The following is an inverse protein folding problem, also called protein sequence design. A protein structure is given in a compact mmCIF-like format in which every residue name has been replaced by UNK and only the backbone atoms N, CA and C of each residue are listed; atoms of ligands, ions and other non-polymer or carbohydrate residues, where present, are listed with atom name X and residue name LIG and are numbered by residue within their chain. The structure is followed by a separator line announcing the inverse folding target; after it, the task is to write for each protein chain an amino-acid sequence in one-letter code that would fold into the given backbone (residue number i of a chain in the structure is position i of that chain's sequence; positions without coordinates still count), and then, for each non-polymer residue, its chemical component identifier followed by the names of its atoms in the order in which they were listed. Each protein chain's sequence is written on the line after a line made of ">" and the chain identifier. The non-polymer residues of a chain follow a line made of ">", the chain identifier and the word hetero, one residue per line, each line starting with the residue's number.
data_IF_084335560482
#
_entry.id   IF_084335560482
#
_cell.length_a   1.000
_cell.length_b   1.000
_cell.length_c   1.000
_cell.angle_alpha   90.00
_cell.angle_beta   90.00
_cell.angle_gamma   90.00
#
_symmetry.space_group_name_H-M   'P 1'
#
loop_
_entity.id
_entity.type
_entity.pdbx_description
1 polymer ?
#
# COMPACT_ATOMS: atom_id res chain seq x y z
N UNK A 1 -11.53 -4.70 3.69
CA UNK A 1 -10.18 -4.29 4.35
C UNK A 1 -9.40 -5.48 4.22
N UNK A 2 -8.46 -5.86 3.24
CA UNK A 2 -7.57 -7.12 3.65
C UNK A 2 -6.06 -6.61 4.13
N UNK A 3 -5.53 -7.86 4.48
CA UNK A 3 -4.23 -7.74 5.49
C UNK A 3 -3.34 -6.52 4.53
N UNK A 4 -3.43 -7.10 3.75
CA UNK A 4 -2.03 -6.57 3.11
C UNK A 4 -2.73 -5.01 2.64
N UNK A 5 -4.03 -4.42 3.00
CA UNK A 5 -4.04 -2.98 2.93
C UNK A 5 -3.61 -2.30 4.44
N UNK A 6 -4.22 -3.35 5.38
CA UNK A 6 -4.14 -3.09 6.90
C UNK A 6 -2.61 -2.46 7.18
N UNK A 7 -1.41 -3.23 6.47
CA UNK A 7 0.18 -3.40 6.44
C UNK A 7 0.39 -2.28 6.05
N UNK A 8 -0.60 -2.03 4.61
CA UNK A 8 0.10 -0.84 4.03
C UNK A 8 0.08 0.72 4.29
N UNK A 9 -1.08 0.48 4.97
CA UNK A 9 -1.36 1.82 5.80
C UNK A 9 -0.46 2.07 7.10
N UNK A 10 -0.37 0.86 7.70
CA UNK A 10 0.39 1.26 9.29
C UNK A 10 1.36 1.35 8.34
N UNK A 11 2.30 0.59 7.81
CA UNK A 11 3.84 1.20 7.06
C UNK A 11 3.70 2.87 6.33
N UNK A 12 2.47 3.34 5.77
CA UNK A 12 2.38 4.68 5.16
C UNK A 12 2.02 5.72 6.58
N UNK A 13 1.42 5.14 7.28
CA UNK A 13 1.33 6.07 9.04
C UNK A 13 2.51 5.90 9.42
N UNK A 14 3.13 5.43 9.43
CA UNK A 14 4.35 5.34 10.69
C UNK A 14 3.71 4.63 11.47
N UNK A 15 3.33 3.64 11.88
CA UNK A 15 2.46 3.19 12.48
C UNK A 15 3.50 1.79 13.14
N UNK A 16 4.18 1.68 11.43
CA UNK A 16 4.63 0.22 11.61
C UNK A 16 5.76 -0.08 10.66
N UNK A 17 7.11 -0.41 11.09
CA UNK A 17 8.04 -0.31 10.65
C UNK A 17 9.08 1.14 10.87
N UNK A 18 10.30 0.80 10.49
CA UNK A 18 11.26 1.80 10.81
C UNK A 18 11.63 2.97 9.50
N UNK A 19 11.49 3.98 9.01
CA UNK A 19 12.30 4.62 7.95
C UNK A 19 13.58 4.65 7.96
N UNK A 20 14.52 4.18 6.78
CA UNK A 20 15.79 4.35 6.69
C UNK A 20 15.84 5.15 5.60
N UNK A 21 17.25 5.47 5.01
CA UNK A 21 17.84 6.41 3.91
C UNK A 21 16.89 5.49 2.33
N UNK A 22 17.44 3.97 2.89
CA UNK A 22 16.47 2.91 1.52
C UNK A 22 15.24 2.75 1.53
N UNK A 23 14.04 3.63 2.61
CA UNK A 23 13.00 2.96 2.70
C UNK A 23 12.13 2.38 3.98
N UNK A 24 11.52 1.51 4.21
CA UNK A 24 10.91 0.92 5.18
C UNK A 24 11.28 -0.04 5.75
N UNK A 25 11.31 -0.41 6.58
CA UNK A 25 11.94 -1.70 7.39
C UNK A 25 11.21 -2.33 8.32
N UNK A 26 10.69 -3.74 8.05
CA UNK A 26 9.58 -3.58 9.07
C UNK A 26 10.28 -4.95 9.61
N UNK A 27 10.42 -5.02 11.36
CA UNK A 27 10.67 -6.51 12.03
C UNK A 27 9.68 -7.47 12.00
N UNK A 28 9.76 -8.77 11.84
CA UNK A 28 8.88 -9.94 12.23
C UNK A 28 8.04 -9.34 13.34
N UNK A 29 8.65 -9.02 14.29
CA UNK A 29 8.35 -9.22 15.88
C UNK A 29 7.44 -7.95 15.98
N UNK A 30 7.82 -6.79 15.30
CA UNK A 30 6.80 -5.22 15.24
C UNK A 30 5.44 -6.00 14.58
N UNK A 31 5.60 -6.33 13.78
CA UNK A 31 4.65 -7.21 12.38
C UNK A 31 3.79 -7.88 13.47
N UNK A 32 4.26 -9.11 14.46
CA UNK A 32 3.52 -9.94 14.82
C UNK A 32 2.59 -9.07 16.30
N UNK A 33 3.27 -8.17 16.48
CA UNK A 33 2.97 -7.43 17.51
C UNK A 33 2.23 -6.43 18.13
N UNK A 34 1.61 -5.90 16.67
CA UNK A 34 0.99 -4.85 15.87
C UNK A 34 -0.46 -5.74 15.22
N UNK A 35 -0.49 -6.56 14.55
CA UNK A 35 -1.62 -7.39 14.20
C UNK A 35 -1.18 -8.46 15.33
N UNK A 36 -1.87 -8.98 16.49
CA UNK A 36 -1.75 -9.51 17.63
C UNK A 36 -3.40 -10.13 17.54
N UNK A 37 -4.11 -9.43 16.87
CA UNK A 37 -5.47 -9.75 16.60
C UNK A 37 -5.74 -10.68 15.83
N UNK A 38 -5.34 -10.79 14.85
CA UNK A 38 -4.58 -12.20 14.05
C UNK A 38 -3.84 -13.30 13.91
N UNK A 39 -5.14 -14.41 14.07
CA UNK A 39 -4.63 -16.01 13.77
C UNK A 39 -3.28 -16.44 13.65
N UNK A 40 -2.36 -16.57 14.50
CA UNK A 40 -1.01 -17.06 14.58
C UNK A 40 -0.27 -17.39 13.34
N UNK A 41 -0.65 -18.82 12.80
CA UNK A 41 -0.61 -19.72 11.73
C UNK A 41 -0.51 -18.22 10.29
N UNK A 42 -1.34 -17.43 10.25
CA UNK A 42 -1.04 -16.25 8.71
C UNK A 42 -0.51 -15.29 9.35
N UNK A 43 -0.54 -14.68 10.39
CA UNK A 43 0.91 -14.12 10.74
C UNK A 43 2.37 -14.65 10.60
N UNK A 44 2.88 -15.50 10.79
CA UNK A 44 3.96 -15.91 10.55
C UNK A 44 4.32 -16.49 9.07
N UNK A 45 2.80 -16.22 8.20
CA UNK A 45 3.25 -16.87 6.78
C UNK A 45 3.01 -15.38 5.56
N UNK A 46 2.59 -14.56 6.37
CA UNK A 46 2.31 -13.33 5.77
C UNK A 46 3.17 -12.53 5.29
N UNK A 47 4.41 -12.22 5.89
CA UNK A 47 5.89 -11.63 5.58
C UNK A 47 6.65 -12.07 4.55
N UNK A 48 7.08 -13.58 4.59
CA UNK A 48 7.65 -14.50 3.76
C UNK A 48 6.74 -14.73 2.56
N UNK A 49 5.72 -14.77 2.82
CA UNK A 49 4.77 -14.98 0.80
C UNK A 49 5.03 -13.56 0.39
N UNK A 50 4.85 -12.53 1.36
CA UNK A 50 4.90 -11.02 0.34
C UNK A 50 6.18 -10.90 0.30
N UNK A 51 7.38 -11.96 0.06
CA UNK A 51 8.50 -11.25 -0.53
C UNK A 51 8.99 -11.79 -1.97
N UNK A 52 9.41 -10.77 -2.83
CA UNK A 52 10.07 -10.99 -4.00
C UNK A 52 11.13 -11.98 -4.13
N UNK A 53 10.81 -12.89 -5.35
CA UNK A 53 12.02 -14.33 -5.45
C UNK A 53 12.75 -13.21 -6.03
N UNK A 54 14.16 -13.85 -5.85
CA UNK A 54 15.34 -13.52 -5.96
C UNK A 54 15.07 -14.15 -7.78
N UNK A 55 15.64 -12.73 -8.38
CA UNK A 55 15.61 -12.90 -10.20
C UNK A 55 14.66 -12.03 -10.43
N UNK A 56 13.16 -12.04 -9.51
CA UNK A 56 12.32 -10.64 -10.29
C UNK A 56 13.00 -9.10 -9.39
N UNK A 57 12.70 -8.68 -10.38
CA UNK A 57 12.93 -6.45 -9.62
C UNK A 57 12.18 -5.82 -9.83
N UNK A 58 9.88 -6.65 -10.29
CA UNK A 58 9.32 -5.64 -10.02
C UNK A 58 8.36 -6.15 -9.43
N UNK A 59 7.60 -5.48 -8.78
CA UNK A 59 6.55 -5.77 -7.41
C UNK A 59 5.65 -6.34 -8.19
N UNK A 60 4.42 -7.14 -7.31
CA UNK A 60 3.09 -7.52 -8.16
C UNK A 60 2.13 -7.27 -7.03
N UNK A 61 1.06 -7.98 -7.21
CA UNK A 61 -0.21 -7.58 -6.59
C UNK A 61 0.44 -8.38 -4.60
N UNK A 62 1.18 -9.56 -4.78
CA UNK A 62 1.41 -10.83 -3.85
C UNK A 62 2.83 -11.11 -3.62
N UNK A 63 3.58 -9.83 -4.11
CA UNK A 63 5.18 -10.00 -4.29
C UNK A 63 5.58 -8.18 -4.08
N UNK A 64 5.94 -7.91 -2.96
CA UNK A 64 5.98 -6.46 -2.72
C UNK A 64 7.03 -6.34 -1.61
N UNK A 65 7.74 -7.53 -1.06
CA UNK A 65 8.76 -6.86 -0.11
C UNK A 65 9.90 -7.59 -0.11
N UNK A 66 11.27 -7.35 0.13
CA UNK A 66 12.93 -7.70 -0.29
C UNK A 66 12.59 -8.12 1.19
N UNK A 67 13.66 -9.35 1.75
CA UNK A 67 13.84 -10.28 2.72
C UNK A 67 15.67 -9.87 2.62
N UNK A 68 15.70 -8.33 3.99
CA UNK A 68 17.07 -7.90 4.34
C UNK A 68 17.38 -9.10 5.04
N UNK A 69 16.76 -9.45 6.30
CA UNK A 69 17.59 -10.32 6.87
C UNK A 69 16.74 -11.71 7.64
N UNK A 70 16.85 -12.31 8.72
CA UNK A 70 16.13 -13.52 9.11
C UNK A 70 15.04 -12.17 10.19
N UNK A 71 13.80 -12.56 9.39
CA UNK A 71 13.10 -11.71 10.54
C UNK A 71 13.12 -10.42 10.07
N UNK A 72 13.68 -9.82 9.23
CA UNK A 72 13.83 -8.33 8.47
C UNK A 72 13.38 -8.28 6.84
N UNK A 73 12.39 -7.14 7.29
CA UNK A 73 11.44 -7.44 6.08
C UNK A 73 11.72 -5.77 5.30
N UNK A 74 11.85 -5.52 4.10
CA UNK A 74 12.03 -3.59 3.66
C UNK A 74 10.77 -4.09 2.49
N UNK A 75 10.72 -2.81 2.86
CA UNK A 75 8.53 -2.55 1.57
C UNK A 75 9.67 -2.22 0.77
N UNK A 76 9.20 -2.71 -0.63
CA UNK A 76 9.43 -1.82 -1.99
C UNK A 76 8.56 -0.55 -2.06
N UNK A 77 9.51 0.82 -2.56
CA UNK A 77 9.20 1.70 -2.64
C UNK A 77 7.92 2.10 -3.64
N UNK A 78 8.06 1.56 -4.99
CA UNK A 78 6.66 1.28 -5.16
C UNK A 78 5.26 0.73 -4.90
N UNK A 79 5.65 0.06 -4.51
CA UNK A 79 4.62 -0.45 -3.44
C UNK A 79 3.86 0.30 -2.41
N UNK A 80 4.71 1.10 -1.77
CA UNK A 80 3.96 2.42 -1.40
C UNK A 80 3.38 3.49 -1.91
N UNK A 81 4.12 3.84 -3.26
CA UNK A 81 3.52 4.61 -4.08
C UNK A 81 2.38 4.31 -4.55
N UNK A 82 1.75 3.03 -5.57
CA UNK A 82 1.32 2.35 -5.27
C UNK A 82 -0.48 2.68 -4.49
N UNK A 83 0.18 2.32 -3.56
CA UNK A 83 -1.04 1.89 -2.50
C UNK A 83 -1.51 3.49 -2.32
N UNK A 84 -0.64 4.44 -2.08
CA UNK A 84 -1.07 6.08 -1.77
C UNK A 84 -1.55 6.66 -2.70
N UNK A 85 -1.56 5.83 -4.17
CA UNK A 85 -2.18 6.26 -5.63
C UNK A 85 -3.47 5.46 -5.67
N UNK A 86 -3.69 4.73 -4.97
CA UNK A 86 -4.76 3.67 -5.15
C UNK A 86 -5.76 4.58 -4.05
N UNK A 87 -5.19 4.83 -2.92
CA UNK A 87 -6.06 5.73 -1.82
C UNK A 87 -6.53 7.13 -2.29
N UNK A 88 -5.76 7.69 -3.03
CA UNK A 88 -6.21 8.79 -3.81
C UNK A 88 -6.98 8.79 -4.71
N UNK A 89 -7.13 7.43 -5.51
CA UNK A 89 -8.37 7.30 -6.86
C UNK A 89 -9.35 7.32 -6.11
N UNK A 90 -9.68 6.35 -4.80
CA UNK A 90 -10.92 6.14 -4.07
C UNK A 90 -11.33 7.58 -3.54
N UNK A 91 -10.61 8.23 -3.41
CA UNK A 91 -10.78 9.24 -2.70
C UNK A 91 -11.84 10.09 -3.66
N UNK A 92 -11.05 10.59 -4.84
CA UNK A 92 -11.50 10.78 -6.39
C UNK A 92 -12.74 10.37 -6.97
N UNK A 93 -12.60 9.34 -6.55
CA UNK A 93 -13.89 8.53 -7.40
C UNK A 93 -14.71 8.26 -7.00
N UNK A 94 -15.27 8.90 -5.85
CA UNK A 94 -16.49 9.25 -4.85
C UNK A 94 -16.93 10.63 -4.93
N UNK A 95 -16.54 11.32 -5.84
CA UNK A 95 -16.87 12.13 -6.33
C UNK A 95 -17.24 12.71 -7.94
N UNK A 96 -17.54 11.80 -8.91
CA UNK A 96 -18.37 12.02 -9.70
C UNK A 96 -19.83 11.10 -10.26
N UNK A 97 -20.34 11.24 -9.32
CA UNK A 97 -21.77 10.73 -8.60
C UNK A 97 -22.84 12.37 -8.71
N UNK A 98 -23.22 13.58 -8.83
CA UNK A 98 -23.64 14.92 -8.65
C UNK A 98 -23.65 15.49 -9.56
N UNK A 99 -24.20 15.49 -10.72
CA UNK A 99 -24.89 16.47 -11.69
C UNK A 99 -23.76 17.42 -12.14
N UNK A 100 -23.56 17.05 -13.74
CA UNK A 100 -23.03 17.82 -14.73
C UNK A 100 -23.97 17.35 -15.67
N UNK A 101 -25.45 18.07 -15.42
CA UNK A 101 -26.22 18.70 -16.17
C UNK A 101 -26.68 20.09 -15.97
N UNK A 102 -26.30 20.96 -17.24
CA UNK A 102 -26.27 21.88 -17.61
C UNK A 102 -24.85 22.57 -17.50
N UNK A 103 -23.70 23.09 -18.29
CA UNK A 103 -23.60 24.39 -19.07
C UNK A 103 -23.12 23.98 -20.48
N UNK A 104 -23.64 23.60 -21.20
CA UNK A 104 -23.59 23.40 -22.65
C UNK A 104 -24.24 24.73 -23.25
N UNK A 105 -24.19 26.00 -23.05
CA UNK A 105 -24.83 27.37 -23.28
C UNK A 105 -24.24 28.27 -22.86
N UNK A 106 -23.20 28.70 -23.66
CA UNK A 106 -22.72 30.36 -24.02
C UNK A 106 -21.49 30.44 -24.47
N UNK A 107 -21.37 29.50 -25.36
CA UNK A 107 -20.24 29.75 -26.53
C UNK A 107 -21.14 30.21 -27.77
N UNK A 108 -21.77 31.41 -27.70
CA UNK A 108 -22.35 32.35 -29.27
C UNK A 108 -22.57 33.78 -28.46
N UNK A 109 -21.10 34.17 -28.18
CA UNK A 109 -20.88 35.83 -28.61
C UNK A 109 -19.42 35.42 -29.28
N UNK A 110 -18.69 36.46 -30.00
CA UNK A 110 -19.32 37.20 -31.09
C UNK A 110 -18.32 36.95 -32.47
N UNK A 111 -18.72 37.76 -33.54
CA UNK A 111 -18.44 38.36 -34.45
C UNK A 111 -19.72 38.43 -35.55
#
# INVERSE_FOLDING_TARGET
>A
MTLKQRFLDAVCNGDLGEEDEHGVTVQLTDFKRYFSDIRSDYINSFLPAAVIETGQYSITHTKYLYRAAKGVYRVHPDAVEQHRAEANENINGHRVDNKIEEIYGLYQCTY
#
